data_IF_853964630800
#
_entry.id   IF_853964630800
#
_cell.length_a   1.000
_cell.length_b   1.000
_cell.length_c   1.000
_cell.angle_alpha   90.00
_cell.angle_beta   90.00
_cell.angle_gamma   90.00
#
_symmetry.space_group_name_H-M   'P 1'
#
loop_
_entity.id
_entity.type
_entity.pdbx_description
1 polymer ?
#
# COMPACT_ATOMS: atom_id res chain seq x y z
N UNK A 1 -10.89 4.61 -4.06
CA UNK A 1 -11.54 4.03 -4.77
C UNK A 1 -10.78 2.47 -4.84
N UNK A 2 -11.63 1.71 -4.34
CA UNK A 2 -10.78 -0.23 -4.54
C UNK A 2 -11.13 -0.54 -5.99
N UNK A 3 -10.26 -1.02 -7.07
CA UNK A 3 -10.65 -2.43 -7.50
C UNK A 3 -10.76 -3.60 -7.10
N UNK A 4 -11.95 -3.74 -6.90
CA UNK A 4 -12.26 -5.06 -6.59
C UNK A 4 -12.62 -6.10 -7.61
N UNK A 5 -12.81 -5.68 -8.77
CA UNK A 5 -12.50 -6.69 -9.72
C UNK A 5 -11.06 -7.36 -9.71
N UNK A 6 -9.93 -6.70 -10.10
CA UNK A 6 -8.78 -6.82 -9.64
C UNK A 6 -9.00 -7.37 -8.73
N UNK A 7 -9.34 -7.52 -7.46
CA UNK A 7 -8.67 -8.19 -6.68
C UNK A 7 -9.11 -9.35 -6.66
N UNK A 8 -10.49 -9.80 -6.76
CA UNK A 8 -10.98 -11.29 -7.08
C UNK A 8 -10.15 -12.04 -8.03
N UNK A 9 -10.19 -11.75 -9.11
CA UNK A 9 -8.88 -12.21 -10.27
C UNK A 9 -7.91 -12.84 -9.07
N UNK A 10 -7.49 -12.22 -9.15
CA UNK A 10 -6.08 -12.48 -8.04
C UNK A 10 -6.16 -13.51 -7.65
N UNK A 11 -7.17 -13.47 -6.37
CA UNK A 11 -7.93 -14.37 -5.28
C UNK A 11 -7.89 -15.64 -6.27
N UNK A 12 -8.64 -15.77 -7.30
CA UNK A 12 -9.13 -16.52 -7.83
C UNK A 12 -8.00 -17.81 -8.84
N UNK A 13 -6.95 -16.91 -8.98
CA UNK A 13 -6.03 -17.29 -9.66
C UNK A 13 -5.08 -18.70 -8.98
N UNK A 14 -4.93 -17.80 -7.70
CA UNK A 14 -3.90 -18.57 -6.77
C UNK A 14 -4.51 -19.42 -5.35
N UNK A 15 -5.51 -18.91 -5.28
CA UNK A 15 -6.91 -19.52 -3.95
C UNK A 15 -6.32 -18.93 -2.84
N UNK A 16 -8.04 -19.12 -1.79
CA UNK A 16 -8.03 -17.81 -0.76
C UNK A 16 -6.93 -18.06 -0.06
N UNK A 17 -6.13 -19.13 0.70
CA UNK A 17 -5.17 -19.28 1.69
C UNK A 17 -3.75 -18.71 1.31
N UNK A 18 -3.49 -18.80 0.02
CA UNK A 18 -2.47 -18.77 -0.43
C UNK A 18 -2.40 -17.06 -1.00
N UNK A 19 -3.63 -16.47 -1.10
CA UNK A 19 -3.86 -15.10 -1.68
C UNK A 19 -3.36 -14.31 -0.36
N UNK A 20 -4.32 -14.57 0.68
CA UNK A 20 -4.24 -14.18 2.17
C UNK A 20 -2.66 -14.05 2.77
N UNK A 21 -1.78 -15.40 2.57
CA UNK A 21 -0.35 -15.10 2.52
C UNK A 21 0.62 -14.01 1.67
N UNK A 22 -0.01 -14.23 0.69
CA UNK A 22 1.11 -13.29 -0.35
C UNK A 22 0.54 -12.02 -0.31
N UNK A 23 -0.83 -11.87 0.33
CA UNK A 23 -1.31 -9.99 0.85
C UNK A 23 -0.61 -9.69 1.93
N UNK A 24 -0.52 -10.22 2.63
CA UNK A 24 0.13 -9.82 4.23
C UNK A 24 1.54 -9.96 4.05
N UNK A 25 2.36 -10.65 3.01
CA UNK A 25 3.90 -9.92 3.02
C UNK A 25 4.18 -8.51 2.13
N UNK A 26 2.73 -8.85 1.55
CA UNK A 26 2.98 -7.87 0.07
C UNK A 26 2.95 -6.50 0.90
N UNK A 27 2.02 -6.09 2.04
CA UNK A 27 1.43 -5.18 2.81
C UNK A 27 2.71 -4.91 3.66
N UNK A 28 3.32 -5.60 4.22
CA UNK A 28 4.19 -5.61 4.88
C UNK A 28 5.25 -4.99 4.32
N UNK A 29 5.87 -5.43 3.15
CA UNK A 29 6.77 -4.81 2.20
C UNK A 29 6.30 -3.33 1.71
N UNK A 30 4.97 -2.90 1.43
CA UNK A 30 4.68 -1.47 1.26
C UNK A 30 4.78 -1.05 2.60
N UNK A 31 4.18 -1.13 3.92
CA UNK A 31 4.93 -0.76 4.94
C UNK A 31 6.33 -0.39 5.27
N UNK A 32 7.03 -1.22 4.52
CA UNK A 32 8.75 -1.08 4.72
C UNK A 32 9.16 0.18 4.53
N UNK A 33 8.35 0.45 2.87
CA UNK A 33 8.72 1.56 2.40
C UNK A 33 8.25 2.16 2.81
N UNK A 34 6.93 2.72 3.12
CA UNK A 34 5.63 4.15 3.64
C UNK A 34 6.87 4.50 4.78
N UNK A 35 7.55 3.66 5.69
CA UNK A 35 8.01 4.16 7.33
C UNK A 35 9.57 4.57 6.70
N UNK A 36 10.12 4.47 5.69
CA UNK A 36 11.52 4.75 4.72
C UNK A 36 11.44 6.29 3.90
N UNK A 37 10.22 6.52 3.89
CA UNK A 37 10.04 7.88 3.20
C UNK A 37 10.54 8.87 3.58
N UNK A 38 11.48 10.01 3.03
CA UNK A 38 12.09 10.97 3.21
C UNK A 38 11.85 12.02 2.27
N UNK A 39 11.87 13.07 2.31
CA UNK A 39 11.80 14.18 1.46
C UNK A 39 13.28 14.84 1.65
N UNK A 40 14.25 14.25 2.08
CA UNK A 40 15.70 14.80 2.61
C UNK A 40 16.53 14.11 1.17
N UNK A 41 16.05 13.11 0.37
CA UNK A 41 16.74 12.66 -1.09
C UNK A 41 15.36 12.47 -1.42
N UNK A 42 15.70 13.22 -2.38
CA UNK A 42 14.38 13.64 -3.49
C UNK A 42 14.67 12.00 -4.51
N UNK A 43 16.00 11.58 -5.07
CA UNK A 43 15.87 10.48 -6.15
C UNK A 43 15.48 9.05 -5.68
N UNK A 44 15.78 9.01 -3.79
CA UNK A 44 15.29 7.85 -3.08
C UNK A 44 14.18 7.72 -3.05
N UNK A 45 13.81 9.09 -3.17
CA UNK A 45 11.71 9.48 -2.81
C UNK A 45 10.86 9.08 -4.26
N UNK A 46 11.49 9.79 -5.14
CA UNK A 46 11.15 9.29 -6.57
C UNK A 46 11.17 7.65 -6.58
N UNK A 47 12.11 6.60 -6.26
CA UNK A 47 12.45 5.71 -6.52
C UNK A 47 11.16 5.29 -5.60
N UNK A 48 11.21 5.60 -3.95
CA UNK A 48 10.09 4.59 -3.50
C UNK A 48 8.62 4.80 -4.12
N UNK A 49 8.74 6.13 -3.89
CA UNK A 49 7.04 6.42 -4.90
C UNK A 49 6.58 5.94 -6.04
N UNK A 50 7.63 5.56 -7.06
CA UNK A 50 7.85 4.80 -8.36
C UNK A 50 7.31 3.52 -7.92
N UNK A 51 7.66 2.71 -6.74
CA UNK A 51 7.33 1.38 -6.47
C UNK A 51 6.54 1.39 -5.48
N UNK A 52 5.82 2.02 -4.60
CA UNK A 52 4.19 2.20 -4.07
C UNK A 52 3.73 2.42 -5.19
N UNK A 53 3.07 3.46 -6.45
CA UNK A 53 2.62 3.66 -7.57
C UNK A 53 2.37 1.90 -7.83
N UNK A 54 3.39 1.44 -8.20
CA UNK A 54 3.06 0.13 -8.82
C UNK A 54 2.26 -0.87 -7.79
N UNK A 55 2.73 -0.61 -6.76
CA UNK A 55 1.90 -1.54 -6.08
C UNK A 55 0.18 -0.94 -5.56
N UNK A 56 0.24 0.41 -5.45
CA UNK A 56 -0.96 0.69 -5.35
C UNK A 56 -2.05 0.11 -6.76
N UNK A 57 -1.69 0.44 -7.36
CA UNK A 57 -2.47 0.08 -8.90
C UNK A 57 -2.65 -2.10 -9.10
N UNK A 58 -1.83 -2.61 -8.67
CA UNK A 58 -1.38 -3.90 -8.75
C UNK A 58 -2.67 -4.03 -7.89
N UNK A 59 -2.43 -3.86 -6.50
CA UNK A 59 -3.80 -4.18 -5.78
C UNK A 59 -4.91 -3.26 -5.57
N UNK A 60 -5.16 -2.33 -6.58
CA UNK A 60 -6.47 -1.59 -7.36
C UNK A 60 -6.89 -0.75 -6.32
N UNK A 61 -5.56 -0.03 -5.82
CA UNK A 61 -5.72 1.62 -3.95
C UNK A 61 -5.54 2.61 -5.33
N UNK A 62 -6.77 2.93 -5.84
CA UNK A 62 -7.00 4.06 -7.04
C UNK A 62 -6.04 5.38 -6.49
N UNK A 63 -6.52 5.97 -5.24
CA UNK A 63 -6.51 7.38 -4.75
C UNK A 63 -5.22 7.40 -4.43
N UNK A 64 -4.24 6.22 -3.53
CA UNK A 64 -2.88 6.32 -3.28
C UNK A 64 -2.23 6.34 -4.22
N UNK A 65 -2.45 5.45 -5.58
CA UNK A 65 -1.45 5.28 -6.51
C UNK A 65 -1.49 6.29 -6.93
N UNK A 66 -2.18 7.17 -7.29
CA UNK A 66 -2.66 8.81 -8.13
C UNK A 66 -1.78 10.13 -6.40
N UNK A 67 -1.24 9.36 -5.90
CA UNK A 67 -0.86 10.27 -4.57
C UNK A 67 0.20 9.65 -4.95
N UNK A 68 0.69 8.44 -5.22
CA UNK A 68 2.48 7.93 -5.48
C UNK A 68 3.06 8.85 -6.81
N UNK A 69 2.08 8.97 -7.93
CA UNK A 69 2.19 9.07 -9.16
C UNK A 69 2.62 10.74 -9.28
N UNK A 70 1.85 12.02 -8.48
CA UNK A 70 2.10 12.92 -8.55
C UNK A 70 3.01 13.54 -7.39
N UNK A 71 2.86 12.39 -6.47
CA UNK A 71 4.53 12.39 -5.66
C UNK A 71 5.78 12.25 -6.29
N UNK A 72 5.83 11.65 -6.75
CA UNK A 72 7.47 10.94 -7.92
C UNK A 72 7.70 12.07 -8.79
N UNK A 73 5.92 12.30 -9.95
CA UNK A 73 6.28 14.16 -10.38
C UNK A 73 6.97 14.97 -9.45
N UNK A 74 6.38 15.36 -8.38
CA UNK A 74 7.21 16.34 -7.81
C UNK A 74 8.27 16.23 -7.12
N UNK A 75 8.55 14.77 -7.06
CA UNK A 75 10.04 14.32 -6.96
C UNK A 75 11.40 14.55 -7.68
N UNK A 76 10.52 13.87 -9.09
CA UNK A 76 11.23 13.99 -10.18
C UNK A 76 11.60 15.99 -10.68
N UNK A 77 10.46 16.78 -10.39
CA UNK A 77 10.55 18.14 -10.52
C UNK A 77 11.64 18.77 -10.08
N UNK A 78 11.80 18.08 -8.69
CA UNK A 78 13.60 18.73 -7.81
C UNK A 78 12.37 19.44 -6.62
N UNK A 79 11.31 19.04 -6.54
CA UNK A 79 10.29 19.92 -5.22
C UNK A 79 9.70 18.49 -4.55
N UNK A 80 10.42 17.33 -3.87
CA UNK A 80 10.34 16.46 -2.86
C UNK A 80 9.83 17.05 -1.84
N UNK A 81 9.90 18.72 -1.55
CA UNK A 81 9.59 19.16 -0.02
C UNK A 81 8.11 19.30 -0.12
N UNK A 82 7.51 18.91 -1.41
CA UNK A 82 5.92 19.31 -1.60
C UNK A 82 4.93 18.12 -1.89
N UNK A 83 5.63 16.82 -1.60
CA UNK A 83 4.98 15.38 -1.43
C UNK A 83 4.39 15.54 0.09
N UNK A 84 2.93 15.54 0.26
CA UNK A 84 2.59 15.30 1.35
C UNK A 84 2.54 13.93 2.31
N UNK A 85 3.57 13.95 2.34
CA UNK A 85 3.71 12.07 3.02
C UNK A 85 2.67 11.96 3.83
N UNK A 86 1.87 12.84 5.00
CA UNK A 86 0.84 12.35 5.75
C UNK A 86 -0.71 12.07 4.61
N UNK A 87 -0.52 12.73 3.90
CA UNK A 87 -1.64 12.54 2.91
C UNK A 87 -1.32 11.33 1.94
N UNK A 88 -0.60 10.60 1.73
CA UNK A 88 -0.42 9.56 1.32
C UNK A 88 -0.41 8.35 2.43
N UNK A 89 0.08 8.35 3.52
CA UNK A 89 -0.12 7.58 4.43
C UNK A 89 -1.37 7.51 5.02
N UNK A 90 -2.24 8.57 5.08
CA UNK A 90 -3.76 8.75 5.12
C UNK A 90 -4.48 7.61 3.94
N UNK A 91 -4.32 7.70 3.32
CA UNK A 91 -5.09 7.63 1.94
C UNK A 91 -4.45 5.96 1.77
N UNK A 92 -3.31 5.41 2.25
CA UNK A 92 -3.30 4.07 2.24
C UNK A 92 -3.40 3.17 3.42
N UNK A 93 -3.28 3.90 4.45
CA UNK A 93 -4.42 3.39 5.68
C UNK A 93 -5.64 3.06 5.58
N UNK A 94 -6.38 3.80 4.73
CA UNK A 94 -7.81 3.94 4.51
C UNK A 94 -8.29 2.88 3.05
N UNK A 95 -7.19 2.70 2.51
CA UNK A 95 -7.13 1.55 1.58
C UNK A 95 -7.01 -0.02 1.87
N UNK A 96 -5.94 0.36 3.23
CA UNK A 96 -5.85 -1.25 3.59
C UNK A 96 -7.23 -1.71 4.75
N UNK A 97 -7.51 -1.09 5.41
CA UNK A 97 -8.83 -1.03 6.45
C UNK A 97 -10.57 -1.31 5.20
N UNK A 98 -9.98 -0.90 3.88
CA UNK A 98 -11.27 -1.13 2.71
C UNK A 98 -10.86 -2.57 2.37
N UNK A 99 -10.25 -2.96 2.65
CA UNK A 99 -9.35 -4.18 2.21
C UNK A 99 -9.70 -5.01 2.72
N UNK A 100 -9.35 -4.86 3.71
CA UNK A 100 -9.30 -6.16 5.02
C UNK A 100 -10.41 -5.93 5.47
N UNK A 101 -11.85 -4.79 5.59
CA UNK A 101 -13.04 -5.36 5.53
C UNK A 101 -13.47 -6.13 4.69
N UNK A 102 -13.36 -5.92 3.13
CA UNK A 102 -14.34 -6.66 1.80
C UNK A 102 -13.66 -8.06 1.90
N UNK A 103 -12.67 -8.09 2.67
CA UNK A 103 -11.98 -9.65 2.27
C UNK A 103 -12.84 -10.58 3.64
N UNK A 104 -13.18 -10.12 4.78
CA UNK A 104 -13.65 -10.48 5.75
C UNK A 104 -12.69 -11.01 6.80
N UNK A 105 -11.52 -10.68 6.19
CA UNK A 105 -9.93 -10.73 7.24
C UNK A 105 -10.43 -9.79 8.59
N UNK A 106 -10.93 -10.39 9.35
CA UNK A 106 -10.56 -9.80 11.13
C UNK A 106 -9.21 -9.47 11.08
N UNK A 107 -9.15 -8.51 11.74
CA UNK A 107 -7.85 -7.54 11.96
C UNK A 107 -7.45 -8.20 12.90
N UNK A 108 -6.21 -9.26 13.05
CA UNK A 108 -5.63 -10.22 13.94
C UNK A 108 -5.15 -9.60 15.31
N UNK A 109 -6.27 -8.94 15.80
CA UNK A 109 -5.94 -8.27 17.25
C UNK A 109 -5.38 -9.10 18.28
N UNK A 110 -4.06 -9.56 18.14
CA UNK A 110 -3.38 -10.25 19.55
C UNK A 110 -3.68 -11.54 19.39
N UNK A 111 -2.57 -12.29 18.27
CA UNK A 111 -2.61 -13.82 18.77
C UNK A 111 -1.37 -14.27 19.83
N UNK A 112 -1.68 -13.30 20.77
CA UNK A 112 -0.16 -13.68 21.88
C UNK A 112 -1.33 -13.98 23.21
N UNK A 113 -2.18 -14.77 23.36
CA UNK A 113 -2.84 -15.79 24.28
C UNK A 113 -3.21 -16.77 24.06
N UNK A 114 -1.91 -17.54 23.91
CA UNK A 114 -2.33 -19.11 24.01
C UNK A 114 -1.04 -19.66 25.68
N UNK A 115 -1.82 -19.62 26.89
CA UNK A 115 -2.64 -20.70 27.41
C UNK A 115 -1.10 -21.27 27.69
N UNK A 116 -0.39 -21.13 28.76
CA UNK A 116 -0.86 -21.72 29.91
C UNK A 116 -0.72 -21.57 30.92
#
# INVERSE_FOLDING_TARGET
MLDWDRINELRDEVGDDEFQLILELFLDEVEGVLMRLSRQDALRLETNLHFLKGCAWNLGFSRFGNLCDEGERLAVDGRPREVCLEELMSSYSESKQALIRGLGVEPQSGRHMRRA
#
